data_IF_238298846210
#
_entry.id   IF_238298846210
#
_cell.length_a   1.000
_cell.length_b   1.000
_cell.length_c   1.000
_cell.angle_alpha   90.00
_cell.angle_beta   90.00
_cell.angle_gamma   90.00
#
_symmetry.space_group_name_H-M   'P 1'
#
loop_
_entity.id
_entity.type
_entity.pdbx_description
1 polymer ?
#
# COMPACT_ATOMS: atom_id res chain seq x y z
N UNK A 1 -29.06 7.60 16.81
CA UNK A 1 -28.87 8.05 15.13
C UNK A 1 -27.66 7.25 14.75
N UNK A 2 -27.98 6.19 13.71
CA UNK A 2 -26.40 5.01 13.26
C UNK A 2 -25.95 6.16 12.36
N UNK A 3 -24.42 6.50 12.94
CA UNK A 3 -23.62 7.39 12.23
C UNK A 3 -23.20 6.77 10.65
N UNK A 4 -23.06 7.19 9.66
CA UNK A 4 -22.43 6.60 8.58
C UNK A 4 -20.97 6.76 8.43
N UNK A 5 -20.48 6.10 7.74
CA UNK A 5 -19.04 5.17 7.56
C UNK A 5 -18.63 6.04 6.18
N UNK A 6 -17.79 6.83 6.45
CA UNK A 6 -16.76 7.21 5.32
C UNK A 6 -15.11 6.92 4.98
N UNK A 7 -15.04 5.90 4.35
CA UNK A 7 -13.49 5.44 4.05
C UNK A 7 -12.73 6.21 3.47
N UNK A 8 -11.42 6.85 4.14
CA UNK A 8 -10.58 7.54 3.87
C UNK A 8 -9.44 6.48 3.14
N UNK A 9 -8.72 7.32 1.58
CA UNK A 9 -7.98 6.87 0.98
C UNK A 9 -7.10 8.17 0.87
N UNK A 10 -5.45 7.63 0.78
CA UNK A 10 -4.87 8.94 0.44
C UNK A 10 -3.14 8.13 0.99
N UNK A 11 -2.40 9.47 0.63
CA UNK A 11 -0.93 8.91 1.13
C UNK A 11 -0.92 9.23 2.76
N UNK A 12 -0.50 7.85 3.23
CA UNK A 12 -0.25 7.74 4.83
C UNK A 12 -0.06 9.38 5.58
N UNK A 13 0.78 9.92 5.23
CA UNK A 13 0.99 11.02 6.32
C UNK A 13 -0.16 12.68 5.93
N UNK A 14 -0.66 12.54 5.03
CA UNK A 14 -1.53 13.85 4.67
C UNK A 14 -2.55 13.23 5.19
N UNK A 15 -3.02 11.70 4.95
CA UNK A 15 -3.99 11.10 5.53
C UNK A 15 -4.71 11.16 7.42
N UNK A 16 -3.31 10.45 8.12
CA UNK A 16 -3.38 11.08 9.63
C UNK A 16 -3.73 12.26 9.60
N UNK A 17 -2.99 13.39 9.44
CA UNK A 17 -3.23 15.02 9.44
C UNK A 17 -4.80 14.89 8.89
N UNK A 18 -5.52 14.49 8.24
CA UNK A 18 -6.82 14.67 7.86
C UNK A 18 -8.03 13.79 8.59
N UNK A 19 -7.03 12.28 9.55
CA UNK A 19 -8.14 12.03 10.44
C UNK A 19 -8.04 12.25 11.64
N UNK A 20 -6.81 13.24 12.10
CA UNK A 20 -6.82 13.86 13.43
C UNK A 20 -7.71 14.95 13.65
N UNK A 21 -7.76 15.99 12.23
CA UNK A 21 -8.51 16.95 12.32
C UNK A 21 -10.06 16.55 12.49
N UNK A 22 -10.67 15.15 11.84
CA UNK A 22 -12.29 14.81 11.52
C UNK A 22 -12.34 14.16 12.79
N UNK A 23 -11.63 13.19 13.20
CA UNK A 23 -11.74 12.76 14.64
C UNK A 23 -12.29 13.59 15.83
N UNK A 24 -11.58 14.43 15.50
CA UNK A 24 -11.34 15.43 16.73
C UNK A 24 -12.81 16.50 16.61
N UNK A 25 -13.59 16.49 15.26
CA UNK A 25 -14.92 16.76 15.19
C UNK A 25 -15.74 15.61 15.12
N UNK A 26 -15.67 14.35 15.09
CA UNK A 26 -16.45 13.40 15.17
C UNK A 26 -16.61 12.81 16.36
N UNK A 27 -16.06 13.17 17.67
CA UNK A 27 -16.38 12.67 19.00
C UNK A 27 -17.26 14.12 19.58
N UNK A 28 -17.47 15.14 19.07
CA UNK A 28 -18.44 15.81 19.48
C UNK A 28 -20.02 15.81 19.01
N UNK A 29 -20.31 14.78 18.06
CA UNK A 29 -21.33 15.05 17.51
C UNK A 29 -21.75 15.10 15.89
N UNK A 30 -20.24 14.90 15.08
CA UNK A 30 -20.78 14.71 13.82
C UNK A 30 -21.28 13.21 13.32
N UNK A 31 -22.23 13.62 12.18
CA UNK A 31 -22.92 12.62 11.94
C UNK A 31 -22.15 11.34 10.95
N UNK A 32 -20.92 11.93 10.58
CA UNK A 32 -19.61 10.54 9.90
C UNK A 32 -18.73 10.47 10.98
N UNK A 33 -18.60 9.18 10.34
CA UNK A 33 -17.40 8.12 11.21
C UNK A 33 -16.36 8.20 10.15
N UNK A 34 -15.11 8.88 10.29
CA UNK A 34 -13.67 8.36 9.15
C UNK A 34 -13.30 7.10 9.75
N UNK A 35 -12.98 5.72 8.16
CA UNK A 35 -12.15 4.63 8.31
C UNK A 35 -11.10 4.71 7.48
N UNK A 36 -10.00 4.33 8.25
CA UNK A 36 -8.96 3.46 6.72
C UNK A 36 -9.25 1.99 6.62
N UNK A 37 -9.59 1.21 5.25
CA UNK A 37 -9.25 0.02 5.41
C UNK A 37 -8.24 -0.75 5.74
N UNK A 38 -7.34 -0.44 6.44
CA UNK A 38 -6.28 -0.70 7.21
C UNK A 38 -6.67 -1.28 8.52
N UNK A 39 -7.63 -0.34 8.75
CA UNK A 39 -8.63 -0.74 10.25
C UNK A 39 -9.00 -2.53 10.02
N UNK A 40 -10.19 -2.23 8.70
CA UNK A 40 -10.24 -3.68 8.50
C UNK A 40 -9.10 -4.19 7.98
N UNK A 41 -8.02 -4.56 7.44
CA UNK A 41 -7.05 -5.87 6.90
C UNK A 41 -6.43 -6.09 8.41
N UNK A 42 -6.15 -5.27 9.17
CA UNK A 42 -5.66 -5.27 10.32
C UNK A 42 -6.49 -6.38 11.42
N UNK A 43 -7.70 -5.72 11.38
CA UNK A 43 -8.19 -6.83 12.20
C UNK A 43 -8.45 -8.22 11.41
N UNK A 44 -8.90 -8.74 10.45
CA UNK A 44 -8.23 -9.46 9.72
C UNK A 44 -7.21 -10.43 9.54
N UNK A 45 -6.36 -9.91 10.28
CA UNK A 45 -4.94 -10.50 10.07
C UNK A 45 -4.03 -10.14 8.90
N UNK A 46 -4.30 -9.08 8.40
CA UNK A 46 -3.51 -8.94 7.26
C UNK A 46 -3.41 -7.45 7.59
N UNK A 47 -2.04 -7.38 8.33
CA UNK A 47 -0.95 -6.50 8.60
C UNK A 47 -0.16 -7.12 9.49
N UNK A 48 1.08 -7.39 8.89
CA UNK A 48 2.13 -7.66 9.55
C UNK A 48 3.57 -7.37 9.02
N UNK A 49 4.65 -7.60 9.61
CA UNK A 49 6.05 -7.91 8.58
C UNK A 49 5.61 -8.98 7.21
N UNK A 50 6.00 -8.68 6.76
CA UNK A 50 6.62 -9.01 4.96
C UNK A 50 6.35 -10.57 5.10
N UNK A 51 6.75 -11.21 6.31
CA UNK A 51 6.62 -12.56 6.18
C UNK A 51 5.42 -12.92 6.87
N UNK A 52 4.83 -12.76 8.12
CA UNK A 52 3.76 -12.93 8.48
C UNK A 52 2.51 -12.74 7.37
N UNK A 53 2.54 -11.58 6.78
CA UNK A 53 1.70 -11.12 6.04
C UNK A 53 1.95 -12.11 4.54
N UNK A 54 2.91 -12.69 3.87
CA UNK A 54 3.22 -13.69 3.20
C UNK A 54 2.33 -14.73 3.29
N UNK A 55 2.73 -15.50 4.36
CA UNK A 55 2.70 -16.35 4.83
C UNK A 55 0.80 -16.65 5.24
N UNK A 56 0.36 -15.22 5.08
CA UNK A 56 -1.34 -15.53 5.38
C UNK A 56 -1.79 -15.26 4.08
N UNK A 57 -1.07 -14.07 2.91
CA UNK A 57 -1.32 -14.25 1.78
C UNK A 57 -1.98 -15.96 0.65
N UNK A 58 -0.16 -16.72 1.54
CA UNK A 58 -0.61 -18.45 0.77
C UNK A 58 -1.59 -19.19 1.59
N UNK A 59 -1.81 -18.45 2.63
CA UNK A 59 -3.00 -19.98 3.60
C UNK A 59 -4.46 -19.27 2.78
N UNK A 60 -4.57 -17.88 2.66
CA UNK A 60 -5.94 -17.09 2.03
C UNK A 60 -5.91 -18.02 0.64
N UNK A 61 -4.91 -17.35 -0.39
CA UNK A 61 -5.06 -17.72 -1.87
C UNK A 61 -5.31 -19.17 -1.73
N UNK A 62 -4.58 -20.39 -1.07
CA UNK A 62 -4.97 -22.00 -1.20
C UNK A 62 -6.33 -22.58 -0.34
N UNK A 63 -6.78 -21.68 0.70
CA UNK A 63 -7.47 -22.18 1.23
C UNK A 63 -9.30 -21.38 0.77
N UNK A 64 -9.04 -20.27 0.23
CA UNK A 64 -9.77 -19.11 0.41
C UNK A 64 -9.70 -19.21 1.63
N UNK A 65 -10.10 -17.84 1.96
CA UNK A 65 -10.51 -17.43 3.60
C UNK A 65 -11.24 -18.86 4.60
N UNK A 66 -10.84 -19.78 4.95
CA UNK A 66 -12.06 -20.35 5.57
C UNK A 66 -12.65 -19.54 6.61
N UNK A 67 -13.88 -19.43 6.26
CA UNK A 67 -14.81 -18.52 6.65
C UNK A 67 -14.43 -17.63 8.22
N UNK A 68 -13.78 -16.29 7.48
CA UNK A 68 -12.88 -15.82 8.70
C UNK A 68 -13.30 -15.34 9.77
N UNK A 69 -14.25 -15.94 10.17
CA UNK A 69 -14.71 -15.58 11.26
C UNK A 69 -15.87 -16.61 11.99
N UNK A 70 -15.12 -17.82 12.54
CA UNK A 70 -15.67 -18.63 13.69
C UNK A 70 -16.62 -17.26 14.30
N UNK A 71 -17.43 -17.81 15.31
CA UNK A 71 -18.03 -16.42 15.82
C UNK A 71 -16.97 -15.79 17.08
N UNK A 72 -15.86 -16.80 17.31
CA UNK A 72 -14.70 -16.80 18.55
C UNK A 72 -13.24 -15.71 17.72
N UNK A 73 -13.36 -16.35 16.40
CA UNK A 73 -12.77 -15.18 15.89
C UNK A 73 -12.73 -13.85 15.44
N UNK A 74 -14.21 -13.82 15.47
CA UNK A 74 -14.79 -12.65 15.12
C UNK A 74 -14.99 -11.85 16.64
N UNK A 75 -14.81 -12.35 17.50
CA UNK A 75 -14.75 -11.29 18.92
C UNK A 75 -13.03 -10.38 19.06
N UNK A 76 -12.39 -11.91 18.43
CA UNK A 76 -11.37 -11.15 18.45
C UNK A 76 -10.76 -9.97 17.80
N UNK A 77 -11.59 -10.12 15.88
CA UNK A 77 -11.05 -9.24 15.35
C UNK A 77 -11.60 -7.99 15.35
N UNK A 78 -12.93 -8.16 16.33
CA UNK A 78 -13.61 -6.84 16.70
C UNK A 78 -12.35 -5.86 17.87
N UNK A 79 -11.61 -6.98 18.96
CA UNK A 79 -11.15 -6.46 19.76
C UNK A 79 -9.82 -5.69 19.30
N UNK A 80 -9.42 -6.35 17.87
CA UNK A 80 -8.04 -5.62 17.42
C UNK A 80 -8.91 -4.48 16.61
N UNK A 81 -10.18 -4.18 15.93
CA UNK A 81 -10.88 -2.74 15.50
C UNK A 81 -10.59 -1.85 16.13
N UNK A 82 -11.49 -2.48 17.32
CA UNK A 82 -11.15 -0.95 18.54
C UNK A 82 -10.06 -0.69 18.77
N UNK A 83 -8.84 -1.97 19.61
CA UNK A 83 -7.76 -1.40 19.30
C UNK A 83 -7.29 -0.26 18.88
N UNK A 84 -7.21 -0.31 17.24
CA UNK A 84 -6.42 0.35 16.25
C UNK A 84 -7.26 1.49 16.01
N UNK A 85 -8.56 1.51 15.95
CA UNK A 85 -9.44 2.52 16.07
C UNK A 85 -8.86 3.42 17.31
N UNK A 86 -8.82 2.71 18.47
CA UNK A 86 -8.12 3.89 19.59
C UNK A 86 -6.79 4.64 19.11
N UNK A 87 -5.95 3.92 18.58
CA UNK A 87 -4.64 3.98 18.38
C UNK A 87 -4.49 5.65 17.38
N UNK A 88 -5.53 5.48 16.23
CA UNK A 88 -6.16 6.60 15.37
C UNK A 88 -6.33 7.83 16.12
N UNK A 89 -7.39 7.48 16.74
CA UNK A 89 -7.64 9.02 17.39
C UNK A 89 -7.16 9.33 18.61
N UNK A 90 -6.03 8.40 19.28
CA UNK A 90 -5.51 9.40 20.14
C UNK A 90 -3.93 9.60 19.94
N UNK A 91 -3.48 9.48 18.78
CA UNK A 91 -2.01 9.73 18.53
C UNK A 91 -1.06 9.07 19.25
N UNK A 92 -1.03 7.54 19.61
CA UNK A 92 -0.44 7.62 20.94
C UNK A 92 -0.10 6.78 21.28
N UNK A 93 1.51 5.70 20.97
CA UNK A 93 2.00 4.80 21.27
C UNK A 93 2.18 3.97 20.14
N UNK A 94 3.26 3.16 20.38
CA UNK A 94 3.75 1.94 19.37
C UNK A 94 2.89 1.10 19.48
N UNK A 95 2.55 0.51 18.22
CA UNK A 95 1.20 -0.76 18.08
C UNK A 95 1.79 -2.17 18.44
N UNK A 96 2.67 -2.07 19.26
CA UNK A 96 3.12 -3.29 19.73
C UNK A 96 2.83 -3.58 20.99
N UNK A 97 1.66 -4.40 21.20
CA UNK A 97 1.00 -4.84 22.78
C UNK A 97 0.06 -3.94 23.10
N UNK A 98 -0.39 -3.38 22.85
CA UNK A 98 -1.05 -1.94 23.47
C UNK A 98 -2.87 -2.95 23.38
N UNK A 99 -3.36 -2.77 24.27
CA UNK A 99 -4.86 -2.99 25.08
C UNK A 99 -5.61 -2.33 25.20
N UNK A 100 -6.74 -2.42 24.78
CA UNK A 100 -7.40 -0.86 25.65
C UNK A 100 -8.02 -1.54 27.39
N UNK A 101 -8.30 -0.35 28.13
CA UNK A 101 -9.07 -0.81 29.13
C UNK A 101 -10.40 -1.11 28.66
N UNK A 102 -11.43 -1.36 29.84
CA UNK A 102 -12.75 -1.11 29.58
C UNK A 102 -13.28 -0.28 29.05
N UNK A 103 -12.93 1.10 30.01
CA UNK A 103 -13.00 2.52 29.52
C UNK A 103 -13.03 2.72 28.20
N UNK A 104 -11.70 2.80 27.51
CA UNK A 104 -11.22 3.17 26.80
C UNK A 104 -12.28 2.43 25.52
N UNK A 105 -12.55 0.66 25.33
CA UNK A 105 -13.82 0.15 24.84
C UNK A 105 -14.75 0.69 24.53
N UNK A 106 -15.63 0.75 25.98
CA UNK A 106 -16.58 1.62 26.23
C UNK A 106 -16.58 2.93 24.95
N UNK A 107 -16.07 3.33 25.30
CA UNK A 107 -16.04 4.95 24.34
C UNK A 107 -15.77 4.58 22.89
N UNK A 108 -15.52 3.62 22.84
CA UNK A 108 -14.77 3.99 20.80
C UNK A 108 -16.49 2.74 20.66
N UNK A 109 -16.92 1.80 21.30
CA UNK A 109 -18.05 1.26 21.23
C UNK A 109 -19.18 2.11 21.21
N UNK A 110 -19.59 3.49 21.82
CA UNK A 110 -20.31 4.58 21.84
C UNK A 110 -20.33 5.73 20.24
N UNK A 111 -18.83 5.64 20.22
CA UNK A 111 -18.68 5.72 18.66
C UNK A 111 -19.11 4.98 17.25
N UNK A 112 -18.63 3.53 17.43
CA UNK A 112 -18.71 2.41 16.36
C UNK A 112 -19.61 1.67 17.50
N UNK A 113 -20.48 1.22 17.22
CA UNK A 113 -21.11 0.22 17.35
C UNK A 113 -20.71 -1.21 17.15
N UNK A 114 -20.94 -2.53 18.00
CA UNK A 114 -20.61 -3.58 17.37
C UNK A 114 -20.90 -4.67 16.70
N UNK A 115 -22.22 -4.36 16.72
CA UNK A 115 -22.82 -4.67 15.44
C UNK A 115 -22.24 -4.08 14.06
N UNK A 116 -22.35 -3.17 14.19
CA UNK A 116 -21.56 -2.08 12.84
C UNK A 116 -20.10 -2.60 12.66
N UNK A 117 -19.24 -2.94 13.56
CA UNK A 117 -17.90 -3.71 13.36
C UNK A 117 -18.01 -4.94 12.87
N UNK A 118 -19.06 -5.49 13.65
CA UNK A 118 -19.28 -7.04 12.76
C UNK A 118 -19.62 -7.12 11.90
N UNK A 119 -20.57 -6.23 11.48
CA UNK A 119 -20.61 -6.01 10.24
C UNK A 119 -20.03 -5.89 8.80
N UNK A 120 -19.09 -4.78 9.44
CA UNK A 120 -17.87 -4.33 8.67
C UNK A 120 -16.98 -5.60 8.28
N UNK A 121 -16.45 -6.11 9.32
CA UNK A 121 -15.44 -7.15 9.20
C UNK A 121 -16.02 -8.04 8.33
N UNK A 122 -17.17 -8.64 8.45
CA UNK A 122 -17.96 -9.72 7.85
C UNK A 122 -18.00 -9.23 6.24
N UNK A 123 -18.47 -8.50 5.80
CA UNK A 123 -18.86 -8.00 4.77
C UNK A 123 -17.46 -7.54 3.80
N UNK A 124 -16.58 -7.14 4.19
CA UNK A 124 -14.89 -6.85 4.15
C UNK A 124 -14.50 -8.59 3.59
N UNK A 125 -14.52 -9.60 4.87
CA UNK A 125 -13.84 -10.54 4.78
C UNK A 125 -14.52 -11.45 3.52
N UNK A 126 -15.75 -11.36 3.38
CA UNK A 126 -16.53 -12.12 2.03
C UNK A 126 -16.43 -11.24 0.73
N UNK A 127 -16.27 -10.10 1.16
CA UNK A 127 -16.35 -9.14 -0.45
C UNK A 127 -14.33 -9.88 -1.19
N UNK A 128 -13.39 -9.87 0.09
CA UNK A 128 -12.05 -10.62 0.09
C UNK A 128 -12.23 -11.90 -0.53
N UNK A 129 -12.78 -12.55 -0.28
CA UNK A 129 -13.38 -14.03 -0.73
C UNK A 129 -13.92 -14.23 -1.88
N UNK A 130 -14.90 -13.66 -2.39
CA UNK A 130 -15.34 -13.65 -3.21
C UNK A 130 -14.41 -12.95 -4.87
N UNK A 131 -13.33 -12.14 -4.57
CA UNK A 131 -12.40 -11.30 -5.06
C UNK A 131 -10.97 -11.74 -4.79
N UNK A 132 -10.85 -13.26 -4.68
CA UNK A 132 -9.18 -13.47 -3.88
C UNK A 132 -9.09 -13.83 -5.70
N UNK A 133 -9.37 -14.14 -7.15
CA UNK A 133 -8.78 -13.85 -7.72
C UNK A 133 -8.08 -12.83 -8.40
N UNK A 134 -8.63 -11.80 -8.12
CA UNK A 134 -8.01 -10.41 -8.21
C UNK A 134 -7.00 -10.15 -7.55
N UNK A 135 -6.77 -11.06 -6.40
CA UNK A 135 -5.37 -10.94 -5.86
C UNK A 135 -3.99 -11.34 -6.21
N UNK A 136 -4.36 -12.15 -7.44
CA UNK A 136 -3.45 -13.09 -7.92
C UNK A 136 -2.12 -12.58 -8.29
N UNK A 137 -0.85 -12.71 -8.00
CA UNK A 137 0.03 -12.16 -8.79
C UNK A 137 1.09 -12.93 -9.77
N UNK A 138 0.20 -14.35 -9.36
CA UNK A 138 0.28 -15.14 -10.93
C UNK A 138 -0.58 -14.55 -12.34
N UNK A 139 -1.31 -14.38 -12.46
CA UNK A 139 -2.19 -13.99 -13.33
C UNK A 139 -1.47 -12.54 -13.73
N UNK A 140 -1.04 -11.35 -12.92
CA UNK A 140 -0.58 -10.37 -13.09
C UNK A 140 1.03 -10.75 -13.80
N UNK A 141 1.91 -11.74 -13.37
CA UNK A 141 3.16 -11.89 -14.23
C UNK A 141 2.67 -12.31 -15.31
N UNK A 142 2.27 -13.64 -15.59
CA UNK A 142 1.45 -14.57 -17.06
C UNK A 142 1.30 -13.58 -17.68
N UNK A 143 0.10 -12.38 -17.56
CA UNK A 143 -0.20 -11.01 -18.23
C UNK A 143 1.22 -10.33 -18.81
N UNK A 144 2.00 -10.27 -17.55
CA UNK A 144 3.09 -9.26 -18.24
C UNK A 144 3.85 -9.66 -19.19
N UNK A 145 4.54 -10.98 -18.87
CA UNK A 145 5.46 -12.17 -19.96
C UNK A 145 4.55 -12.02 -21.06
N UNK A 146 3.24 -12.17 -21.41
CA UNK A 146 2.64 -12.44 -22.57
C UNK A 146 2.71 -11.09 -23.40
N UNK A 147 3.12 -10.17 -22.99
CA UNK A 147 3.25 -8.70 -22.64
C UNK A 147 4.66 -8.08 -23.12
N UNK A 148 5.68 -8.83 -23.50
CA UNK A 148 6.94 -8.80 -24.01
C UNK A 148 6.97 -9.07 -25.03
N UNK A 149 7.15 -7.35 -25.84
CA UNK A 149 7.36 -7.65 -26.94
C UNK A 149 6.02 -7.07 -27.36
N UNK A 150 5.15 -6.97 -27.25
CA UNK A 150 4.09 -6.09 -28.12
C UNK A 150 4.12 -5.13 -28.55
N UNK A 151 3.90 -4.62 -29.72
CA UNK A 151 4.07 -2.91 -30.10
C UNK A 151 2.76 -2.06 -30.53
N UNK A 152 1.63 -2.98 -30.02
CA UNK A 152 0.31 -2.14 -30.42
C UNK A 152 -0.16 -1.45 -28.72
N UNK A 153 -0.77 -0.26 -28.59
CA UNK A 153 -0.90 0.50 -27.74
C UNK A 153 -1.57 -0.22 -26.42
N UNK A 154 -1.77 -0.58 -25.26
CA UNK A 154 -0.99 0.62 -24.13
C UNK A 154 0.55 0.38 -23.24
N UNK A 155 0.67 -0.49 -22.89
CA UNK A 155 1.46 -0.73 -21.77
C UNK A 155 2.76 -2.11 -22.49
N UNK A 156 3.92 -1.56 -23.07
CA UNK A 156 4.98 -2.03 -22.41
C UNK A 156 6.06 -1.92 -21.79
N UNK A 157 6.11 -2.85 -21.64
CA UNK A 157 7.57 -3.37 -19.86
C UNK A 157 9.07 -3.25 -20.55
N UNK A 158 9.66 -2.72 -20.46
CA UNK A 158 11.29 -2.82 -20.95
C UNK A 158 11.72 -3.81 -19.82
N UNK A 159 11.67 -3.69 -19.20
CA UNK A 159 11.78 -4.95 -17.56
C UNK A 159 10.93 -5.60 -16.63
N UNK A 160 10.12 -5.98 -17.00
CA UNK A 160 8.67 -6.46 -16.11
C UNK A 160 9.04 -6.40 -14.73
N UNK A 161 10.66 -7.20 -14.55
CA UNK A 161 10.67 -7.69 -13.02
C UNK A 161 11.25 -6.32 -12.35
N UNK A 162 12.38 -5.95 -13.10
CA UNK A 162 12.77 -4.54 -12.45
C UNK A 162 11.69 -3.56 -12.11
N UNK A 163 10.91 -3.06 -13.20
CA UNK A 163 9.58 -2.55 -12.69
C UNK A 163 8.66 -2.89 -11.90
N UNK A 164 8.67 -3.97 -11.58
CA UNK A 164 7.57 -4.75 -10.59
C UNK A 164 8.66 -4.37 -8.83
N UNK A 165 9.29 -4.44 -9.11
CA UNK A 165 10.20 -3.87 -7.77
C UNK A 165 10.81 -2.72 -7.54
N UNK A 166 11.01 -1.86 -8.52
CA UNK A 166 10.67 -0.23 -8.72
C UNK A 166 9.40 0.02 -8.02
N UNK A 167 8.26 -0.57 -8.50
CA UNK A 167 7.01 0.16 -8.27
C UNK A 167 6.51 0.00 -7.06
N UNK A 168 6.95 -1.41 -6.35
CA UNK A 168 6.45 -2.00 -5.19
C UNK A 168 7.54 -1.30 -4.02
N UNK A 169 8.89 -0.74 -3.95
CA UNK A 169 9.94 -0.60 -3.32
C UNK A 169 8.99 0.27 -2.16
N UNK A 170 9.53 -0.20 -0.71
CA UNK A 170 9.77 0.64 1.02
C UNK A 170 10.24 1.83 0.31
N UNK A 171 9.63 3.00 0.84
CA UNK A 171 9.99 4.25 0.99
C UNK A 171 11.50 4.43 1.97
N UNK A 172 11.61 3.51 2.99
CA UNK A 172 13.08 3.84 3.64
C UNK A 172 14.48 3.05 2.72
N UNK A 173 14.13 2.66 1.72
CA UNK A 173 14.78 1.85 0.83
C UNK A 173 15.60 3.13 -0.17
N UNK A 174 14.20 3.82 -0.72
CA UNK A 174 14.22 5.39 -1.16
C UNK A 174 15.11 6.40 -0.33
N UNK A 175 14.76 6.77 0.46
CA UNK A 175 15.61 7.11 1.51
C UNK A 175 17.12 7.15 2.25
N UNK A 176 17.19 5.84 2.34
CA UNK A 176 18.89 4.96 2.21
C UNK A 176 19.73 5.61 1.01
N UNK A 177 18.78 5.25 -0.28
CA UNK A 177 19.62 5.75 -1.43
C UNK A 177 19.70 7.31 -1.42
N UNK A 178 19.24 7.66 -1.20
CA UNK A 178 19.34 9.51 -1.03
C UNK A 178 20.20 10.07 -0.03
N UNK A 179 20.52 9.11 0.93
CA UNK A 179 21.37 9.60 2.48
C UNK A 179 22.53 9.35 1.99
N UNK A 180 22.72 7.87 1.28
CA UNK A 180 24.18 7.03 0.41
C UNK A 180 24.44 8.62 -0.75
N UNK A 181 24.15 8.66 -0.99
CA UNK A 181 23.79 9.53 -2.73
C UNK A 181 24.70 10.82 -2.11
N UNK A 182 24.06 11.60 -0.37
CA UNK A 182 24.80 12.32 0.19
C UNK A 182 25.91 12.51 0.45
N UNK A 183 26.11 11.32 1.19
CA UNK A 183 27.57 10.91 1.80
C UNK A 183 28.38 10.59 0.85
N UNK A 184 28.15 10.09 -0.34
CA UNK A 184 29.28 10.05 -1.52
C UNK A 184 29.53 11.40 -2.16
N UNK A 185 28.79 12.14 -2.25
CA UNK A 185 28.64 14.17 -2.91
C UNK A 185 29.26 14.70 -1.83
N UNK A 186 29.37 14.25 -0.20
CA UNK A 186 30.43 14.94 0.71
C UNK A 186 31.53 13.72 0.92
N UNK A 187 32.04 12.86 0.15
CA UNK A 187 33.62 12.41 0.22
C UNK A 187 33.34 11.28 1.67
N UNK A 188 31.70 11.39 2.24
CA UNK A 188 32.30 9.96 3.58
C UNK A 188 31.81 8.61 2.98
N UNK A 189 31.80 8.50 1.52
CA UNK A 189 31.10 7.04 1.23
C UNK A 189 31.95 7.48 -0.06
N UNK A 190 32.67 5.74 -0.59
CA UNK A 190 33.25 5.52 -1.70
C UNK A 190 32.08 5.49 -2.79
N UNK A 191 31.67 5.83 -3.85
CA UNK A 191 30.64 5.39 -4.90
C UNK A 191 31.08 3.97 -5.27
N UNK A 192 32.02 3.05 -5.24
CA UNK A 192 32.18 1.97 -5.40
C UNK A 192 32.13 0.95 -4.29
N UNK A 193 32.14 1.71 -3.06
CA UNK A 193 31.36 0.35 -2.06
C UNK A 193 30.52 -0.33 -2.66
N UNK A 194 31.01 -1.88 -2.65
CA UNK A 194 30.10 -3.14 -2.82
C UNK A 194 28.47 -3.19 -2.37
N UNK A 195 28.49 -1.95 -0.77
CA UNK A 195 27.15 -2.30 -0.02
C UNK A 195 26.51 -1.34 -0.13
N UNK A 196 26.73 -0.19 -1.35
CA UNK A 196 26.28 0.98 -1.65
C UNK A 196 24.62 0.22 -2.13
N UNK A 197 23.59 0.94 -1.71
CA UNK A 197 22.22 0.63 -2.31
C UNK A 197 22.28 0.80 -3.89
N UNK A 198 23.09 0.93 -4.50
CA UNK A 198 23.31 1.49 -5.88
C UNK A 198 23.72 0.37 -6.77
N UNK A 199 25.08 -0.38 -5.91
CA UNK A 199 25.65 -1.53 -6.29
C UNK A 199 25.11 -2.83 -5.91
N UNK A 200 24.60 -2.61 -4.81
CA UNK A 200 23.46 -3.68 -4.14
C UNK A 200 22.23 -4.21 -5.36
N UNK A 201 21.29 -3.03 -5.71
CA UNK A 201 20.23 -3.39 -6.69
C UNK A 201 20.88 -3.43 -8.22
N UNK A 202 22.04 -3.30 -8.47
CA UNK A 202 22.58 -3.61 -9.63
C UNK A 202 22.69 -5.11 -10.14
N UNK A 203 23.46 -5.73 -9.10
CA UNK A 203 23.72 -7.41 -9.20
C UNK A 203 22.17 -7.78 -8.82
N UNK A 204 21.24 -7.71 -8.57
CA UNK A 204 19.43 -7.92 -8.39
C UNK A 204 19.45 -9.21 -9.66
N UNK A 205 19.59 -8.68 -10.63
CA UNK A 205 18.99 -9.10 -11.87
C UNK A 205 19.71 -10.14 -12.47
N UNK A 206 21.22 -10.75 -11.86
CA UNK A 206 22.30 -11.67 -12.27
C UNK A 206 22.14 -12.79 -11.21
N UNK A 207 20.95 -12.83 -10.09
CA UNK A 207 21.20 -13.76 -8.90
C UNK A 207 19.89 -14.31 -9.24
N UNK A 208 20.19 -16.06 -9.06
CA UNK A 208 19.31 -17.20 -9.18
C UNK A 208 17.89 -17.18 -8.35
N UNK A 209 17.80 -16.31 -7.51
CA UNK A 209 16.91 -16.12 -6.60
C UNK A 209 15.91 -15.37 -6.88
N UNK A 210 16.22 -14.46 -7.27
CA UNK A 210 15.72 -13.20 -7.86
C UNK A 210 14.68 -13.87 -9.19
N UNK A 211 15.14 -14.61 -10.30
CA UNK A 211 14.91 -15.35 -11.49
C UNK A 211 13.83 -16.08 -10.76
N UNK A 212 14.08 -17.42 -9.43
CA UNK A 212 13.23 -17.67 -8.81
C UNK A 212 12.33 -17.64 -8.67
N UNK A 213 12.31 -16.45 -7.47
CA UNK A 213 10.82 -16.01 -6.79
C UNK A 213 9.95 -15.44 -7.97
N UNK A 214 10.43 -14.78 -9.21
CA UNK A 214 9.51 -14.64 -10.38
C UNK A 214 9.17 -15.89 -11.03
N UNK A 215 9.89 -16.61 -11.70
CA UNK A 215 9.66 -18.14 -11.85
C UNK A 215 8.72 -18.61 -10.60
N UNK A 216 8.53 -18.84 -9.77
CA UNK A 216 7.74 -19.64 -8.80
C UNK A 216 6.48 -18.91 -9.06
N UNK A 217 6.52 -17.62 -9.40
CA UNK A 217 4.93 -16.88 -9.15
C UNK A 217 4.54 -17.20 -10.69
N UNK A 218 4.71 -17.30 -11.84
CA UNK A 218 4.76 -18.04 -13.42
C UNK A 218 3.89 -19.41 -13.04
N UNK A 219 4.31 -20.11 -12.50
CA UNK A 219 3.64 -21.14 -12.10
C UNK A 219 2.63 -21.44 -11.06
N UNK A 220 2.64 -20.89 -10.00
CA UNK A 220 1.24 -20.32 -9.22
C UNK A 220 1.36 -19.20 -8.00
N UNK A 221 0.34 -18.77 -7.20
CA UNK A 221 0.78 -17.92 -6.41
C UNK A 221 1.25 -18.96 -5.46
N UNK A 222 1.12 -19.85 -4.63
CA UNK A 222 1.43 -20.55 -3.90
C UNK A 222 2.81 -20.84 -4.13
N UNK A 223 3.45 -21.46 -4.61
CA UNK A 223 4.92 -21.37 -5.35
C UNK A 223 5.93 -20.31 -5.24
N UNK A 224 5.38 -18.90 -5.82
CA UNK A 224 5.39 -17.91 -5.51
C UNK A 224 5.86 -17.80 -4.09
N UNK A 225 4.94 -17.36 -3.16
CA UNK A 225 4.52 -17.35 -2.16
C UNK A 225 5.96 -18.16 -0.97
N UNK A 226 5.48 -19.42 -1.18
CA UNK A 226 6.63 -20.60 -0.55
C UNK A 226 8.46 -20.06 -0.86
N UNK A 227 8.29 -19.58 -2.18
CA UNK A 227 9.89 -19.35 -2.87
C UNK A 227 9.88 -18.37 -1.97
N UNK A 228 9.73 -17.13 -1.78
CA UNK A 228 9.61 -15.97 -1.15
C UNK A 228 10.34 -15.99 0.40
N UNK A 229 9.12 -16.81 0.92
CA UNK A 229 9.44 -17.10 2.02
C UNK A 229 10.44 -17.93 2.28
N UNK A 230 10.92 -18.89 1.50
CA UNK A 230 12.28 -19.37 2.17
C UNK A 230 13.08 -18.68 1.70
N UNK A 231 13.24 -17.34 0.96
CA UNK A 231 14.40 -16.53 0.68
C UNK A 231 14.66 -15.95 1.77
N UNK A 232 13.24 -15.57 2.48
CA UNK A 232 13.19 -14.80 3.88
C UNK A 232 13.59 -15.73 5.01
N UNK A 233 13.43 -17.05 4.80
CA UNK A 233 14.31 -17.99 5.72
C UNK A 233 15.54 -18.20 5.77
N UNK A 234 16.06 -18.17 4.78
CA UNK A 234 17.63 -18.00 4.44
C UNK A 234 17.96 -16.94 4.76
N UNK A 235 17.78 -15.75 4.98
CA UNK A 235 18.70 -14.59 5.18
C UNK A 235 17.89 -14.41 6.59
N UNK A 236 17.22 -14.99 7.35
CA UNK A 236 17.25 -15.18 8.93
C UNK A 236 17.97 -15.63 9.86
N UNK A 237 18.60 -16.34 9.03
CA UNK A 237 20.12 -17.66 9.00
C UNK A 237 21.13 -17.34 9.45
N UNK A 238 21.37 -15.85 9.08
CA UNK A 238 22.95 -14.98 8.11
C UNK A 238 22.73 -14.03 9.77
N UNK A 239 23.52 -14.45 10.61
CA UNK A 239 23.93 -13.56 11.59
C UNK A 239 24.28 -12.42 11.83
N UNK A 240 23.66 -11.60 12.73
CA UNK A 240 23.54 -9.48 12.36
C UNK A 240 25.26 -9.64 12.51
N UNK A 241 26.21 -10.60 12.29
CA UNK A 241 27.88 -9.93 11.81
C UNK A 241 28.49 -10.59 10.27
N UNK A 242 27.85 -10.33 9.53
CA UNK A 242 28.18 -10.32 8.39
C UNK A 242 29.08 -8.98 7.68
N UNK A 243 30.40 -9.67 8.51
CA UNK A 243 31.62 -9.16 7.62
C UNK A 243 32.07 -9.65 6.22
N UNK A 244 30.95 -10.11 5.85
CA UNK A 244 31.17 -10.33 4.27
C UNK A 244 30.16 -9.59 3.11
N UNK A 245 31.06 -9.25 2.32
CA UNK A 245 29.66 -8.62 1.41
C UNK A 245 28.77 -9.39 0.55
N UNK A 246 29.25 -10.92 0.48
CA UNK A 246 27.90 -11.89 -0.35
C UNK A 246 26.90 -12.09 0.56
N UNK A 247 26.35 -12.28 2.32
CA UNK A 247 25.88 -12.13 3.43
C UNK A 247 24.81 -11.31 3.43
N UNK A 248 25.86 -10.27 3.36
CA UNK A 248 25.11 -8.67 3.35
C UNK A 248 24.62 -8.43 1.75
N UNK A 249 24.74 -8.68 0.66
CA UNK A 249 23.85 -8.32 -0.08
C UNK A 249 22.87 -9.34 -0.47
N UNK A 250 23.28 -11.01 0.29
CA UNK A 250 21.76 -11.59 0.48
C UNK A 250 21.14 -11.27 0.93
N UNK A 251 20.96 -10.67 2.64
CA UNK A 251 20.06 -10.11 3.38
C UNK A 251 19.67 -8.84 2.78
N UNK A 252 20.03 -7.88 2.27
CA UNK A 252 19.41 -6.64 1.64
C UNK A 252 18.78 -7.45 0.41
N UNK A 253 19.11 -7.99 -0.54
CA UNK A 253 18.22 -8.62 -1.38
C UNK A 253 16.90 -9.40 -1.00
N UNK A 254 16.88 -10.03 -0.48
CA UNK A 254 16.18 -10.90 0.30
C UNK A 254 14.96 -9.83 1.13
N UNK A 255 15.76 -9.07 2.00
CA UNK A 255 14.22 -8.18 2.06
C UNK A 255 13.70 -7.27 0.97
N UNK A 256 14.38 -6.53 0.47
CA UNK A 256 13.76 -5.89 -0.66
C UNK A 256 12.76 -6.57 -1.43
N UNK A 257 13.27 -7.64 -1.70
CA UNK A 257 12.47 -8.90 -2.64
C UNK A 257 11.18 -9.27 -1.77
N UNK A 258 10.99 -9.62 -0.46
CA UNK A 258 9.93 -9.70 0.27
C UNK A 258 9.33 -8.63 0.34
N UNK A 259 9.74 -7.89 1.00
CA UNK A 259 8.64 -6.73 1.27
C UNK A 259 7.94 -5.67 -0.13
N UNK A 260 8.57 -6.12 -1.25
CA UNK A 260 8.29 -5.73 -2.87
C UNK A 260 7.06 -6.45 -3.25
N UNK A 261 7.19 -8.01 -2.79
CA UNK A 261 6.03 -9.08 -3.18
C UNK A 261 4.97 -8.62 -2.36
N UNK A 262 5.34 -8.54 -0.68
CA UNK A 262 4.06 -8.19 0.00
C UNK A 262 3.34 -6.73 -0.51
N UNK A 263 4.31 -5.88 -0.19
CA UNK A 263 3.38 -4.23 -0.96
C UNK A 263 2.51 -4.61 -2.03
N UNK A 264 3.19 -5.34 -3.38
CA UNK A 264 2.07 -5.58 -4.25
C UNK A 264 1.29 -6.63 -4.08
N UNK A 265 0.63 -7.26 -3.14
CA UNK A 265 -0.68 -7.90 -2.51
C UNK A 265 -1.35 -6.94 -2.04
N UNK A 266 -0.61 -6.06 -1.05
CA UNK A 266 -1.41 -4.37 -0.17
C UNK A 266 -2.42 -3.55 -1.40
N UNK A 267 -1.34 -3.19 -2.26
CA UNK A 267 -1.89 -2.43 -3.58
C UNK A 267 -3.15 -2.99 -3.94
N UNK A 268 -3.17 -4.86 -4.17
CA UNK A 268 -4.21 -5.33 -4.86
C UNK A 268 -5.48 -5.28 -4.19
N UNK A 269 -4.64 -5.65 -2.69
CA UNK A 269 -5.93 -5.23 -1.57
C UNK A 269 -6.66 -3.73 -1.21
N UNK A 270 -5.81 -3.20 -1.35
CA UNK A 270 -6.52 -1.46 -1.52
C UNK A 270 -7.32 -1.03 -2.61
N UNK A 271 -6.46 -1.66 -3.84
CA UNK A 271 -7.70 -1.20 -5.42
C UNK A 271 -8.92 -1.90 -4.80
N UNK A 272 -9.02 -3.38 -4.49
CA UNK A 272 -10.22 -4.16 -4.48
C UNK A 272 -11.46 -3.29 -3.18
N UNK A 273 -10.39 -2.48 -2.12
CA UNK A 273 -11.42 -2.01 -1.31
C UNK A 273 -12.19 -0.60 -1.62
N UNK A 274 -11.53 -0.22 -2.71
CA UNK A 274 -12.57 0.53 -3.76
C UNK A 274 -13.50 -0.13 -4.03
N UNK A 275 -13.92 -0.94 -4.84
CA UNK A 275 -15.05 -1.37 -5.39
C UNK A 275 -15.78 -1.83 -4.43
N UNK A 276 -15.39 -2.16 -3.40
CA UNK A 276 -16.05 -2.84 -2.20
C UNK A 276 -16.98 -1.82 -1.77
N UNK A 277 -15.69 -0.62 -1.33
CA UNK A 277 -16.67 0.65 -0.64
C UNK A 277 -17.90 1.06 -1.50
N UNK A 278 -17.73 0.98 -2.84
CA UNK A 278 -18.68 1.56 -3.46
C UNK A 278 -19.81 0.76 -3.66
N UNK A 279 -19.74 -1.05 -3.50
CA UNK A 279 -20.35 -2.15 -3.10
C UNK A 279 -21.47 -1.48 -2.40
N UNK A 280 -20.98 -1.19 -1.34
CA UNK A 280 -21.71 -0.98 0.16
C UNK A 280 -22.52 0.19 0.15
N UNK A 281 -21.49 1.35 -0.55
CA UNK A 281 -22.39 2.63 -0.41
C UNK A 281 -23.52 2.86 -1.34
N UNK A 282 -24.07 1.78 -1.78
CA UNK A 282 -24.69 1.63 -2.84
C UNK A 282 -25.85 0.77 -2.30
N UNK A 283 -25.63 0.56 -1.07
CA UNK A 283 -27.25 -0.25 -0.40
C UNK A 283 -27.39 0.49 0.70
N UNK A 284 -28.59 1.16 0.65
CA UNK A 284 -29.01 1.70 1.68
C UNK A 284 -28.88 1.42 3.02
N UNK A 285 -28.75 0.27 3.52
CA UNK A 285 -28.87 -0.66 4.63
C UNK A 285 -27.70 -0.45 4.96
N UNK A 286 -26.50 -0.54 4.45
CA UNK A 286 -24.79 -0.35 4.77
C UNK A 286 -25.11 1.15 5.68
N UNK A 287 -24.01 1.05 6.77
CA UNK A 287 -23.47 1.57 7.24
C UNK A 287 -22.27 2.91 6.48
N UNK A 288 -21.94 2.29 5.60
CA UNK A 288 -20.62 2.62 4.77
C UNK A 288 -21.72 3.59 3.70
N UNK A 289 -21.28 5.18 3.27
CA UNK A 289 -21.74 5.78 2.76
C UNK A 289 -20.75 6.28 1.44
N UNK A 290 -19.79 6.05 1.85
CA UNK A 290 -18.64 6.27 0.29
C UNK A 290 -17.17 6.55 1.06
N UNK A 291 -16.38 7.04 -0.34
CA UNK A 291 -15.15 6.62 -0.28
C UNK A 291 -14.69 8.36 -0.44
N UNK A 292 -13.39 8.94 0.64
CA UNK A 292 -13.00 10.55 0.27
C UNK A 292 -11.69 9.80 0.07
N UNK A 293 -10.97 10.06 -1.39
CA UNK A 293 -9.89 10.45 -1.93
C UNK A 293 -9.23 11.67 -1.11
N UNK A 294 -7.98 11.42 -0.37
CA UNK A 294 -7.94 12.64 0.47
C UNK A 294 -6.74 12.98 -0.15
N UNK A 295 -5.95 14.13 -0.95
CA UNK A 295 -4.80 14.28 -1.92
C UNK A 295 -4.08 15.44 -1.21
N UNK A 296 -3.02 15.47 -0.64
CA UNK A 296 -2.31 16.88 -0.93
C UNK A 296 -1.88 16.86 -2.13
N UNK A 297 -1.58 18.23 -2.68
CA UNK A 297 -0.80 18.45 -3.80
C UNK A 297 0.38 17.99 -3.39
N UNK A 298 1.27 16.81 -4.07
CA UNK A 298 2.52 16.67 -3.38
C UNK A 298 3.50 17.40 -4.38
N UNK A 299 3.67 18.87 -3.76
CA UNK A 299 4.43 19.31 -4.16
C UNK A 299 6.16 19.14 -4.03
N UNK A 300 6.03 17.88 -3.09
CA UNK A 300 7.44 16.97 -3.51
C UNK A 300 8.54 16.99 -4.91
N UNK A 301 7.62 17.06 -6.21
CA UNK A 301 7.46 17.38 -7.73
C UNK A 301 8.47 18.11 -8.32
N UNK A 302 7.07 19.77 -7.41
CA UNK A 302 7.68 20.61 -7.55
C UNK A 302 8.88 21.47 -6.96
N UNK A 303 9.68 20.81 -6.69
CA UNK A 303 10.96 20.99 -5.85
C UNK A 303 12.05 20.65 -6.95
N UNK A 304 11.87 19.88 -7.95
CA UNK A 304 12.85 19.32 -8.89
C UNK A 304 12.71 19.06 -10.11
N UNK A 305 11.70 20.05 -11.09
CA UNK A 305 11.68 19.87 -11.93
C UNK A 305 11.32 19.03 -12.45
N UNK A 306 11.26 17.80 -12.01
CA UNK A 306 10.58 16.24 -11.84
C UNK A 306 9.38 16.08 -12.30
N UNK A 307 8.54 16.14 -13.73
CA UNK A 307 7.31 15.88 -14.08
C UNK A 307 7.34 14.23 -13.43
N UNK A 308 6.08 14.56 -12.35
CA UNK A 308 5.15 13.95 -11.65
C UNK A 308 5.25 12.38 -11.88
N UNK A 309 5.54 11.72 -11.58
CA UNK A 309 5.65 10.22 -11.99
C UNK A 309 4.73 9.20 -12.38
N UNK A 310 3.64 9.94 -12.15
CA UNK A 310 2.35 9.88 -12.95
C UNK A 310 1.95 11.43 -13.97
N UNK A 311 1.70 10.90 -15.38
CA UNK A 311 0.96 11.39 -16.11
C UNK A 311 -0.32 10.92 -16.14
N UNK A 312 -0.75 11.40 -15.11
CA UNK A 312 -2.94 11.16 -15.21
C UNK A 312 -3.57 11.10 -16.90
N UNK A 313 -2.82 11.89 -17.77
CA UNK A 313 -3.39 11.87 -18.75
C UNK A 313 -2.85 11.11 -19.90
N UNK A 314 -1.61 9.74 -19.46
CA UNK A 314 -0.75 9.44 -20.17
C UNK A 314 -0.74 8.15 -19.57
N UNK A 315 -0.90 7.32 -20.00
CA UNK A 315 -0.57 5.65 -19.65
C UNK A 315 0.91 5.55 -19.21
N UNK A 316 1.94 6.11 -19.50
CA UNK A 316 3.32 5.74 -19.33
C UNK A 316 3.81 6.01 -18.07
N UNK A 317 3.96 4.93 -17.07
CA UNK A 317 4.89 4.98 -15.81
C UNK A 317 6.01 4.63 -15.96
N UNK A 318 6.75 5.87 -15.67
CA UNK A 318 8.55 5.40 -15.54
C UNK A 318 8.86 3.99 -14.61
N UNK A 319 8.05 3.80 -14.24
CA UNK A 319 8.65 2.50 -13.59
C UNK A 319 8.11 0.93 -14.78
N UNK A 320 7.95 1.30 -15.57
CA UNK A 320 7.57 0.19 -17.05
C UNK A 320 9.26 0.10 -17.81
N UNK A 321 9.45 1.40 -18.00
CA UNK A 321 10.68 1.36 -18.68
C UNK A 321 12.15 1.60 -17.48
N UNK A 322 11.77 0.76 -16.51
CA UNK A 322 12.58 0.87 -15.51
C UNK A 322 13.74 -0.34 -15.81
N UNK A 323 14.69 -0.21 -15.51
CA UNK A 323 16.04 -1.03 -15.03
C UNK A 323 16.56 -1.19 -13.59
N UNK A 324 17.51 -2.72 -13.43
CA UNK A 324 17.62 -2.76 -12.16
C UNK A 324 18.64 -1.26 -11.28
N UNK A 325 19.11 -0.55 -11.98
CA UNK A 325 19.89 0.46 -11.32
C UNK A 325 18.82 1.27 -11.01
N UNK A 326 17.98 1.40 -11.72
CA UNK A 326 16.36 2.50 -11.63
C UNK A 326 15.78 2.50 -10.28
N UNK A 327 16.28 1.19 -9.57
CA UNK A 327 15.34 0.39 -8.06
C UNK A 327 16.06 1.62 -7.59
N UNK A 328 14.54 1.65 -6.52
CA UNK A 328 14.96 2.86 -5.36
C UNK A 328 15.06 4.31 -5.93
N UNK A 329 15.21 4.66 -7.17
CA UNK A 329 14.94 6.14 -7.05
C UNK A 329 13.22 6.89 -7.45
N UNK A 330 12.89 7.85 -6.76
CA UNK A 330 12.07 8.34 -6.60
C UNK A 330 11.01 8.81 -7.94
N UNK A 331 11.87 8.84 -9.23
CA UNK A 331 10.91 9.06 -10.44
C UNK A 331 10.58 7.59 -10.62
N UNK A 332 11.03 6.49 -10.06
CA UNK A 332 10.13 4.90 -11.18
C UNK A 332 9.73 4.15 -9.83
N UNK A 333 9.52 4.72 -8.56
CA UNK A 333 8.64 4.59 -7.37
C UNK A 333 7.00 4.63 -7.87
N UNK A 334 5.73 4.16 -7.20
CA UNK A 334 4.64 4.74 -6.64
C UNK A 334 4.09 4.74 -5.88
N UNK A 335 3.16 5.22 -5.25
CA UNK A 335 2.53 5.60 -4.17
C UNK A 335 2.05 4.36 -3.99
N UNK A 336 1.22 3.25 -2.84
CA UNK A 336 0.12 2.66 -2.99
C UNK A 336 -0.97 4.11 -3.87
N UNK A 337 -1.41 4.21 -2.99
CA UNK A 337 -2.59 5.31 -3.53
C UNK A 337 -3.08 5.50 -4.91
N UNK A 338 -1.96 6.08 -5.60
CA UNK A 338 -1.74 6.40 -6.69
C UNK A 338 -2.49 4.99 -8.04
N UNK A 339 -2.85 4.10 -7.52
CA UNK A 339 -3.22 3.22 -8.45
C UNK A 339 -4.74 2.95 -8.41
N UNK A 340 -4.74 2.86 -7.13
CA UNK A 340 -6.44 3.15 -6.45
C UNK A 340 -7.34 4.34 -6.75
N UNK A 341 -6.63 6.24 -6.84
CA UNK A 341 -7.02 6.92 -7.41
C UNK A 341 -7.39 7.38 -8.61
N UNK A 342 -6.49 6.17 -9.58
CA UNK A 342 -6.98 5.74 -11.05
C UNK A 342 -7.83 5.33 -11.27
N UNK A 343 -8.60 4.13 -10.52
CA UNK A 343 -9.37 3.70 -10.47
C UNK A 343 -10.47 3.87 -10.24
N UNK A 344 -10.57 4.98 -8.97
CA UNK A 344 -11.79 5.68 -8.48
C UNK A 344 -11.91 6.74 -9.64
N UNK A 345 -11.55 7.58 -10.28
CA UNK A 345 -11.51 8.31 -11.33
C UNK A 345 -12.03 7.72 -12.11
N UNK A 346 -11.74 6.51 -12.88
CA UNK A 346 -12.31 5.64 -13.59
C UNK A 346 -13.50 5.64 -13.78
N UNK A 347 -13.63 5.08 -12.75
CA UNK A 347 -15.37 4.80 -11.91
C UNK A 347 -16.14 5.82 -11.61
N UNK A 348 -15.62 7.15 -11.53
CA UNK A 348 -16.32 8.29 -11.29
C UNK A 348 -16.42 9.11 -13.04
N UNK A 349 -16.05 8.96 -13.70
CA UNK A 349 -15.88 8.76 -15.02
C UNK A 349 -17.00 8.69 -15.78
N UNK A 350 -16.90 6.67 -15.44
CA UNK A 350 -18.16 6.28 -16.43
C UNK A 350 -19.27 6.67 -15.48
N UNK A 351 -19.55 6.77 -14.58
CA UNK A 351 -21.00 7.31 -13.74
C UNK A 351 -20.66 8.41 -12.73
N UNK A 352 -21.00 9.56 -12.72
CA UNK A 352 -21.15 11.01 -11.58
C UNK A 352 -22.05 10.36 -10.16
N UNK A 353 -22.41 9.22 -10.27
CA UNK A 353 -23.58 9.09 -9.53
C UNK A 353 -22.19 8.21 -7.95
N UNK A 354 -21.37 7.53 -8.67
CA UNK A 354 -20.15 7.03 -7.75
C UNK A 354 -19.98 7.81 -6.06
N UNK A 355 -19.90 7.01 -5.17
CA UNK A 355 -20.24 7.87 -3.86
C UNK A 355 -18.87 7.84 -3.27
N UNK A 356 -17.65 8.44 -3.92
CA UNK A 356 -16.48 8.41 -4.20
C UNK A 356 -16.37 10.52 -4.18
N UNK A 357 -15.61 11.07 -3.29
CA UNK A 357 -15.23 12.44 -2.85
C UNK A 357 -13.81 12.28 -2.96
N UNK A 358 -13.51 13.42 -4.03
CA UNK A 358 -11.63 13.92 -4.19
C UNK A 358 -11.47 15.47 -3.01
N UNK A 359 -10.58 15.37 -2.14
CA UNK A 359 -10.22 16.52 -1.38
C UNK A 359 -9.08 16.13 -1.89
N UNK A 360 -8.91 17.84 -2.48
CA UNK A 360 -7.49 18.44 -2.67
C UNK A 360 -7.05 19.83 -1.76
N UNK A 361 -6.43 18.99 -1.26
CA UNK A 361 -5.39 20.15 -0.27
C UNK A 361 -4.84 21.01 -1.82
N UNK A 362 -5.52 22.70 -1.16
CA UNK A 362 -4.39 23.52 -1.86
C UNK A 362 -3.56 24.18 -0.92
N UNK A 363 -1.85 23.97 -1.49
CA UNK A 363 -0.71 24.96 -0.86
C UNK A 363 -1.21 26.31 -1.58
N UNK A 364 -1.10 26.79 -0.61
CA UNK A 364 -1.63 28.44 -0.51
C UNK A 364 -0.97 28.99 -2.01
N UNK A 365 0.24 28.31 -2.72
CA UNK A 365 0.60 28.88 -4.14
C UNK A 365 -0.04 28.91 -5.44
N UNK A 366 -1.40 28.27 -5.34
CA UNK A 366 -2.38 28.36 -6.92
C UNK A 366 -3.07 29.72 -6.61
N UNK A 367 -3.72 29.66 -5.63
CA UNK A 367 -4.39 30.77 -5.18
C UNK A 367 -3.39 32.44 -5.43
N UNK A 368 -2.11 32.03 -4.60
CA UNK A 368 -1.50 33.45 -4.93
C UNK A 368 -0.67 33.04 -6.75
N UNK A 369 -0.34 32.22 -7.28
CA UNK A 369 -0.18 32.39 -8.63
C UNK A 369 -1.42 33.01 -9.65
N UNK A 370 -2.36 32.27 -9.66
CA UNK A 370 -3.87 33.00 -9.73
C UNK A 370 -3.96 34.60 -9.64
N UNK A 371 -3.88 34.98 -8.04
CA UNK A 371 -3.99 35.94 -8.07
C UNK A 371 -2.54 37.64 -8.58
N UNK A 372 -1.71 36.73 -8.74
CA UNK A 372 -0.49 37.25 -9.83
C UNK A 372 -0.36 37.54 -11.57
N UNK A 373 -1.24 36.23 -11.76
CA UNK A 373 -1.64 36.36 -13.49
C UNK A 373 -3.30 37.21 -13.74
N UNK A 374 -4.30 37.49 -12.28
CA UNK A 374 -5.59 38.40 -12.68
C UNK A 374 -4.95 39.64 -12.40
N UNK A 375 -3.98 40.18 -11.24
CA UNK A 375 -3.54 41.09 -11.47
C UNK A 375 -2.39 41.85 -12.54
N UNK A 376 -2.20 41.38 -13.66
CA UNK A 376 -1.34 41.04 -14.65
C UNK A 376 -2.14 41.04 -16.23
N UNK A 377 -3.92 41.21 -15.56
CA UNK A 377 -4.62 41.67 -16.95
C UNK A 377 -5.47 42.91 -16.52
#
# INVERSE_FOLDING_TARGET
>A
MKKNIMFVMGLDSPRSDYLDKFYAQSRYGGENIYLTIDILNYSLKLDFSAEKFLNRMGEFLKNKIPDILSEVDLSRAQKVFYTYMWLVFNTKGDIIDFSLTQQQEKEIMDVIPSDVTYYLLKCWGDFLNRNVNKLSLHDTFIRRENNKNKSSGDKFYDNYKAGFLAKNIPFHYINEKIEQEKKIKSRNMFSDDPCTHENLVNTLGSKDYTSHAFGSYLKSDEEGILNVLKIRNEIGKIKDHAYYTESYEKKYHGELISRTFATSYWRKISKIAVDWIEEQANDPNSPVKGLIFYMKEDNRFNKYNVKSNIDETKFNHNWRHCDYKNIGSIDYRSAIAHAELRHARKLMSSDPNYHIEMVYINDKGILNRIKKFLNKI
#
